data_IF_667278766507
#
_entry.id   IF_667278766507
#
_cell.length_a   1.000
_cell.length_b   1.000
_cell.length_c   1.000
_cell.angle_alpha   90.00
_cell.angle_beta   90.00
_cell.angle_gamma   90.00
#
_symmetry.space_group_name_H-M   'P 1'
#
loop_
_entity.id
_entity.type
_entity.pdbx_description
1 polymer ?
#
# COMPACT_ATOMS: atom_id res chain seq x y z
N UNK A 1 12.06 -27.55 3.78
CA UNK A 1 10.78 -26.68 3.81
C UNK A 1 11.64 -25.43 2.49
N UNK A 2 11.01 -25.39 1.88
CA UNK A 2 11.43 -24.56 0.56
C UNK A 2 11.91 -23.17 1.94
N UNK A 3 12.27 -22.02 1.00
CA UNK A 3 12.72 -21.19 1.46
C UNK A 3 12.67 -19.65 0.57
N UNK A 4 11.70 -18.41 1.00
CA UNK A 4 11.13 -17.74 0.05
C UNK A 4 12.12 -16.62 0.32
N UNK A 5 13.39 -16.59 -1.05
CA UNK A 5 13.84 -15.13 -1.23
C UNK A 5 13.25 -13.88 -1.14
N UNK A 6 13.17 -13.52 0.49
CA UNK A 6 12.14 -11.49 -0.13
C UNK A 6 13.71 -10.67 -0.34
N UNK A 7 13.32 -10.24 -1.45
CA UNK A 7 14.60 -8.80 -2.01
C UNK A 7 14.62 -7.86 -0.49
N UNK A 8 13.63 -7.27 0.12
CA UNK A 8 13.38 -6.02 0.92
C UNK A 8 13.11 -6.76 2.08
N UNK A 9 14.14 -6.23 2.97
CA UNK A 9 14.60 -6.83 4.70
C UNK A 9 13.61 -6.09 5.54
N UNK A 10 13.13 -6.67 6.75
CA UNK A 10 12.22 -5.85 7.86
C UNK A 10 12.98 -4.41 8.09
N UNK A 11 14.37 -4.46 8.04
CA UNK A 11 14.93 -3.29 8.46
C UNK A 11 14.59 -2.06 7.12
N UNK A 12 14.95 -2.60 5.74
CA UNK A 12 13.71 -1.87 4.77
C UNK A 12 12.98 -1.06 4.88
N UNK A 13 12.19 -2.53 5.55
CA UNK A 13 10.47 -1.67 5.19
C UNK A 13 10.62 -0.59 6.32
N UNK A 14 10.94 -0.60 7.42
CA UNK A 14 11.22 0.04 8.77
C UNK A 14 11.67 1.68 8.31
N UNK A 15 12.21 1.93 7.47
CA UNK A 15 12.93 3.01 6.71
C UNK A 15 11.75 3.87 7.02
N UNK A 16 12.29 5.36 7.95
CA UNK A 16 11.37 6.78 8.24
C UNK A 16 12.47 8.11 8.11
N UNK A 17 11.41 8.95 8.04
CA UNK A 17 12.20 10.49 7.90
C UNK A 17 13.63 10.66 8.93
N UNK A 18 14.68 11.29 8.22
CA UNK A 18 15.82 11.16 9.00
C UNK A 18 16.74 9.78 9.13
N UNK A 19 16.21 8.65 8.72
CA UNK A 19 17.32 7.37 8.54
C UNK A 19 17.63 7.44 6.86
N UNK A 20 19.05 7.32 6.61
CA UNK A 20 19.68 7.20 5.62
C UNK A 20 19.40 5.67 4.66
N UNK A 21 19.51 5.79 3.18
CA UNK A 21 19.54 4.57 2.62
C UNK A 21 20.10 5.47 1.21
N UNK A 22 20.37 4.55 0.51
CA UNK A 22 21.73 4.49 -0.74
C UNK A 22 20.32 5.01 -1.60
N UNK A 23 21.09 6.50 -1.97
CA UNK A 23 21.06 6.97 -3.10
C UNK A 23 19.43 8.04 -2.39
N UNK A 24 19.22 8.40 -1.30
CA UNK A 24 18.47 9.44 -0.43
C UNK A 24 19.22 10.33 -1.23
N UNK A 25 18.55 11.18 -1.17
CA UNK A 25 19.02 13.35 -1.18
C UNK A 25 19.03 13.51 -0.28
N UNK A 26 19.94 14.67 0.00
CA UNK A 26 20.00 14.80 1.47
C UNK A 26 18.49 16.48 1.95
N UNK A 27 17.77 16.69 0.69
CA UNK A 27 16.80 17.38 1.17
C UNK A 27 15.50 16.36 1.79
N UNK A 28 15.65 15.16 1.18
CA UNK A 28 14.34 14.17 1.55
C UNK A 28 14.63 13.81 2.88
N UNK A 29 15.82 13.29 3.30
CA UNK A 29 15.98 13.19 5.00
C UNK A 29 15.13 13.65 5.79
N UNK A 30 14.96 15.37 5.61
CA UNK A 30 14.14 16.23 6.49
C UNK A 30 12.65 16.62 5.88
N UNK A 31 12.31 15.62 4.66
CA UNK A 31 11.00 15.94 3.90
C UNK A 31 10.24 14.66 3.49
N UNK A 32 8.89 14.25 4.54
CA UNK A 32 8.08 13.31 4.13
C UNK A 32 7.97 12.77 3.21
N UNK A 33 7.36 13.82 2.12
CA UNK A 33 6.79 13.83 1.11
C UNK A 33 7.72 13.24 -0.21
N UNK A 34 9.33 13.48 -0.02
CA UNK A 34 9.89 13.21 -0.81
C UNK A 34 10.82 11.92 0.16
N UNK A 35 10.72 11.93 1.47
CA UNK A 35 11.54 10.72 1.62
C UNK A 35 10.62 9.92 1.34
N UNK A 36 8.79 9.46 1.02
CA UNK A 36 8.10 8.64 0.80
C UNK A 36 8.25 8.24 -0.86
N UNK A 37 8.93 9.15 -1.53
CA UNK A 37 8.92 8.87 -2.98
C UNK A 37 10.57 8.40 -3.35
N UNK A 38 10.98 8.98 -2.81
CA UNK A 38 12.81 8.01 -2.58
C UNK A 38 12.71 7.10 -1.86
N UNK A 39 12.30 6.26 -0.90
CA UNK A 39 11.96 5.05 -0.35
C UNK A 39 11.01 4.46 -1.22
N UNK A 40 9.98 4.64 -1.93
CA UNK A 40 9.50 3.58 -2.81
C UNK A 40 10.18 3.47 -4.17
N UNK A 41 11.33 4.08 -4.51
CA UNK A 41 11.56 4.14 -5.88
C UNK A 41 13.28 3.16 -5.62
N UNK A 42 13.88 3.22 -3.81
CA UNK A 42 14.39 2.76 -3.43
C UNK A 42 14.16 1.02 -3.43
N UNK A 43 12.80 0.89 -2.71
CA UNK A 43 12.72 -0.57 -2.79
C UNK A 43 12.31 -1.15 -3.73
N UNK A 44 11.15 -0.10 -4.75
CA UNK A 44 11.23 -1.31 -6.37
C UNK A 44 12.11 -1.51 -6.74
N UNK A 45 13.18 -0.52 -6.72
CA UNK A 45 14.45 -1.13 -7.53
C UNK A 45 15.10 -2.56 -6.94
N UNK A 46 15.04 -2.62 -5.98
CA UNK A 46 15.19 -4.28 -5.50
C UNK A 46 14.51 -5.54 -6.12
N UNK A 47 13.29 -4.83 -6.25
CA UNK A 47 12.49 -6.25 -6.79
C UNK A 47 11.94 -5.90 -8.21
N UNK A 48 13.10 -5.11 -9.25
CA UNK A 48 12.70 -5.40 -10.16
C UNK A 48 13.19 -6.42 -10.94
N UNK A 49 12.74 -6.57 -11.98
CA UNK A 49 12.95 -8.36 -12.59
C UNK A 49 13.25 -8.17 -13.95
N UNK A 50 14.66 -7.93 -14.41
CA UNK A 50 14.96 -8.07 -16.04
C UNK A 50 14.22 -8.77 -16.90
N UNK A 51 13.52 -7.84 -17.89
CA UNK A 51 12.88 -9.14 -19.07
C UNK A 51 13.51 -7.53 -20.06
N UNK A 52 12.64 -8.21 -21.16
CA UNK A 52 12.74 -7.71 -22.35
C UNK A 52 11.36 -7.44 -23.31
N UNK A 53 11.21 -6.47 -24.09
CA UNK A 53 11.85 -5.14 -23.95
C UNK A 53 12.36 -4.37 -23.01
N UNK A 54 11.40 -4.30 -21.69
CA UNK A 54 11.45 -3.69 -20.63
C UNK A 54 11.60 -4.59 -19.30
N UNK A 55 11.93 -4.19 -18.10
CA UNK A 55 11.82 -4.56 -16.71
C UNK A 55 10.34 -4.48 -16.72
N UNK A 56 10.21 -5.20 -15.73
CA UNK A 56 8.70 -4.77 -14.89
C UNK A 56 8.84 -5.18 -13.21
N UNK A 57 7.90 -4.58 -12.86
CA UNK A 57 7.95 -4.56 -11.07
C UNK A 57 7.06 -4.57 -10.38
N UNK A 58 6.94 -4.84 -9.15
CA UNK A 58 5.84 -5.64 -8.13
C UNK A 58 4.39 -5.00 -8.08
N UNK A 59 3.18 -5.69 -7.85
CA UNK A 59 2.15 -5.32 -7.83
C UNK A 59 1.73 -4.64 -6.57
N UNK A 60 1.10 -3.72 -6.43
CA UNK A 60 0.68 -3.18 -5.30
C UNK A 60 -0.66 -3.38 -4.86
N UNK A 61 -0.83 -3.19 -3.51
CA UNK A 61 -2.35 -3.45 -2.57
C UNK A 61 -2.36 -1.93 -2.44
N UNK A 62 -3.13 -1.19 -2.92
CA UNK A 62 -3.71 0.36 -2.59
C UNK A 62 -4.91 0.20 -1.83
N UNK A 63 -5.31 1.37 -0.46
CA UNK A 63 -6.25 1.06 0.19
C UNK A 63 -6.91 2.34 -0.03
N UNK A 64 -7.73 2.85 -0.26
CA UNK A 64 -8.26 4.31 0.14
C UNK A 64 -9.62 4.41 0.84
N UNK A 65 -9.24 5.33 1.51
CA UNK A 65 -10.73 5.99 2.43
C UNK A 65 -11.30 7.68 1.57
N UNK A 66 -12.11 7.37 1.37
CA UNK A 66 -12.78 9.00 0.52
C UNK A 66 -12.64 9.90 2.00
N UNK A 67 -12.57 9.44 3.48
CA UNK A 67 -12.61 10.55 4.52
C UNK A 67 -11.09 11.25 4.39
N UNK A 68 -11.64 12.81 3.46
CA UNK A 68 -11.01 13.67 3.51
C UNK A 68 -10.68 14.41 4.29
N UNK A 69 -9.87 14.98 4.90
CA UNK A 69 -9.10 16.20 5.99
C UNK A 69 -9.22 17.19 5.08
N UNK A 70 -10.35 18.13 5.18
CA UNK A 70 -10.44 19.27 4.47
C UNK A 70 -10.04 20.96 4.64
N UNK A 71 -9.37 20.43 5.76
CA UNK A 71 -8.61 21.29 6.42
C UNK A 71 -6.98 21.31 6.65
N UNK A 72 -6.40 19.90 6.16
CA UNK A 72 -5.11 19.78 6.54
C UNK A 72 -4.34 20.11 5.24
N UNK A 73 -4.85 20.51 4.19
CA UNK A 73 -4.19 20.75 2.61
C UNK A 73 -2.61 19.87 2.26
N UNK A 74 -3.13 18.51 2.87
CA UNK A 74 -2.24 17.96 2.59
C UNK A 74 -1.82 16.79 1.16
N UNK A 75 -3.05 17.18 0.55
CA UNK A 75 -3.19 16.30 -0.51
C UNK A 75 -3.03 17.72 -1.77
N UNK A 76 -1.92 17.84 -2.15
CA UNK A 76 -1.53 18.67 -2.84
C UNK A 76 -2.40 18.37 -4.34
N UNK A 77 -2.49 19.08 -5.24
CA UNK A 77 -3.26 19.20 -6.54
C UNK A 77 -2.24 19.40 -7.51
N UNK A 78 -1.87 18.07 -8.35
CA UNK A 78 -0.84 18.08 -9.34
C UNK A 78 0.29 18.27 -8.76
N UNK A 79 0.57 18.51 -7.24
CA UNK A 79 2.14 19.19 -6.74
C UNK A 79 1.85 20.33 -6.56
N UNK A 80 0.46 20.92 -6.03
CA UNK A 80 0.52 22.13 -5.72
C UNK A 80 0.01 22.32 -4.44
N UNK A 81 0.22 23.12 -3.36
CA UNK A 81 -0.40 22.81 -2.56
C UNK A 81 -1.78 23.70 -2.47
N UNK A 82 -2.91 23.48 -1.87
CA UNK A 82 -4.39 23.73 -2.32
C UNK A 82 -4.80 24.12 -1.08
N UNK A 83 -5.82 24.72 -1.02
CA UNK A 83 -6.33 25.79 0.51
C UNK A 83 -6.83 24.82 1.55
N UNK A 84 -7.94 24.71 2.20
CA UNK A 84 -8.79 24.10 3.11
C UNK A 84 -10.06 23.87 1.91
N UNK A 85 -10.32 22.68 1.54
CA UNK A 85 -11.60 22.95 0.60
C UNK A 85 -12.67 23.08 1.79
N UNK A 86 -13.54 23.29 1.50
CA UNK A 86 -15.07 23.32 1.98
C UNK A 86 -15.53 21.84 2.46
N UNK A 87 -16.15 21.44 3.40
CA UNK A 87 -16.36 19.86 3.41
C UNK A 87 -17.80 19.64 2.63
N UNK A 88 -18.06 18.49 2.36
CA UNK A 88 -19.26 17.85 1.27
C UNK A 88 -19.87 17.38 2.22
N UNK A 89 -20.68 16.80 2.20
CA UNK A 89 -21.55 15.69 2.66
C UNK A 89 -20.85 14.71 1.55
N UNK A 90 -20.65 14.43 0.58
CA UNK A 90 -19.94 13.36 -0.44
C UNK A 90 -18.56 12.91 0.59
N UNK A 91 -18.12 13.44 1.21
CA UNK A 91 -16.44 12.73 1.65
C UNK A 91 -16.63 13.67 3.11
N UNK A 92 -17.57 12.77 4.17
CA UNK A 92 -17.32 13.06 5.84
C UNK A 92 -16.11 12.88 6.62
N UNK A 93 -15.96 14.46 7.46
CA UNK A 93 -14.31 13.64 8.37
C UNK A 93 -15.34 13.50 9.96
N UNK A 94 -15.06 12.67 10.31
CA UNK A 94 -15.28 12.14 11.49
C UNK A 94 -14.76 12.06 12.84
N UNK A 95 -14.19 13.94 12.81
CA UNK A 95 -13.04 13.96 13.98
C UNK A 95 -12.26 14.77 13.65
N UNK A 96 -10.97 15.31 14.73
CA UNK A 96 -10.09 16.24 14.60
C UNK A 96 -8.93 15.58 14.20
N UNK A 97 -8.77 15.98 12.73
CA UNK A 97 -6.93 15.69 11.75
C UNK A 97 -7.87 14.63 11.24
N UNK A 98 -8.83 14.68 10.13
CA UNK A 98 -9.49 13.49 9.57
C UNK A 98 -8.65 12.99 8.52
N UNK A 99 -7.76 11.67 8.60
CA UNK A 99 -6.97 10.61 7.98
C UNK A 99 -6.31 9.69 9.12
N UNK A 100 -6.98 8.70 9.43
CA UNK A 100 -6.04 7.60 9.97
C UNK A 100 -5.47 6.70 8.96
N UNK A 101 -3.61 6.69 9.29
CA UNK A 101 -3.24 5.60 8.67
C UNK A 101 -4.53 4.29 8.81
N UNK A 102 -4.65 3.37 8.15
CA UNK A 102 -5.53 1.92 9.04
C UNK A 102 -3.86 1.57 9.43
N UNK A 103 -4.27 0.18 10.76
CA UNK A 103 -3.77 -0.94 11.03
C UNK A 103 -3.21 -1.65 9.63
N UNK A 104 -2.66 -2.09 9.53
CA UNK A 104 -1.85 -2.91 8.19
C UNK A 104 -0.55 -4.09 9.47
N UNK A 105 -1.24 -5.29 8.90
CA UNK A 105 -0.82 -6.03 9.25
C UNK A 105 0.14 -6.74 7.59
N UNK A 106 1.19 -7.30 8.04
CA UNK A 106 2.02 -7.96 6.57
C UNK A 106 2.21 -9.45 7.13
N UNK A 107 1.64 -10.64 6.50
CA UNK A 107 2.37 -11.91 6.66
C UNK A 107 3.07 -11.90 5.41
N UNK A 108 4.33 -12.27 5.10
CA UNK A 108 5.46 -12.23 4.26
C UNK A 108 4.84 -13.60 4.16
N UNK A 109 5.29 -13.63 2.48
CA UNK A 109 5.06 -14.24 1.89
C UNK A 109 5.71 -15.87 2.28
N UNK A 110 5.30 -17.28 2.65
CA UNK A 110 6.40 -18.13 2.76
C UNK A 110 5.30 -19.63 1.93
N UNK A 111 6.37 -20.80 2.10
CA UNK A 111 5.84 -21.84 1.97
C UNK A 111 4.59 -22.13 3.05
N UNK A 112 3.09 -22.75 2.86
CA UNK A 112 2.47 -23.20 3.88
C UNK A 112 2.33 -24.28 3.94
N UNK A 113 2.96 -25.45 3.47
CA UNK A 113 3.24 -26.80 3.22
C UNK A 113 4.17 -27.27 2.82
N UNK A 114 5.20 -25.99 3.55
CA UNK A 114 6.55 -26.30 2.91
C UNK A 114 7.56 -26.35 2.18
N UNK A 115 7.01 -26.86 0.86
CA UNK A 115 7.56 -27.16 -0.37
C UNK A 115 6.41 -26.59 -1.69
N UNK A 116 5.59 -26.93 -2.01
CA UNK A 116 4.71 -26.24 -3.09
C UNK A 116 3.59 -24.99 -3.19
N UNK A 117 2.99 -25.26 -2.12
CA UNK A 117 2.40 -23.31 -1.68
C UNK A 117 2.75 -22.12 -1.42
N UNK A 118 2.59 -21.27 -2.04
CA UNK A 118 3.40 -20.46 -1.38
C UNK A 118 1.71 -19.31 -1.11
N UNK A 119 2.04 -18.78 0.16
CA UNK A 119 0.97 -17.89 0.60
C UNK A 119 1.59 -16.39 1.24
N UNK A 120 0.87 -15.14 0.77
CA UNK A 120 1.22 -14.38 1.77
C UNK A 120 -0.25 -12.93 2.24
N UNK A 121 -0.12 -12.04 2.83
CA UNK A 121 -0.87 -11.54 2.90
C UNK A 121 -1.24 -9.86 3.97
N UNK A 122 -2.15 -9.41 3.11
CA UNK A 122 -1.95 -8.23 3.99
C UNK A 122 -3.48 -8.28 4.46
N UNK A 123 -3.65 -7.31 6.17
CA UNK A 123 -4.69 -7.10 6.42
C UNK A 123 -4.59 -6.17 7.45
N UNK A 124 -6.37 -5.45 7.77
CA UNK A 124 -6.37 -4.49 8.49
C UNK A 124 -7.47 -4.00 8.78
N UNK A 125 -7.23 -2.95 9.38
CA UNK A 125 -8.44 -1.92 9.88
C UNK A 125 -8.02 -0.45 9.63
N UNK A 126 -9.08 0.14 9.29
CA UNK A 126 -9.06 1.93 9.74
C UNK A 126 -9.65 2.27 11.18
N UNK A 127 -10.25 1.31 12.14
CA UNK A 127 -10.55 1.79 13.28
C UNK A 127 -9.47 1.76 14.27
N UNK A 128 -9.27 2.95 15.18
CA UNK A 128 -8.00 3.15 15.48
C UNK A 128 -8.79 2.77 17.34
N UNK A 129 -7.92 1.16 17.26
CA UNK A 129 -7.89 0.34 18.63
C UNK A 129 -8.80 -0.56 18.82
N UNK A 130 -9.29 -1.84 16.68
CA UNK A 130 -9.40 -2.74 16.67
C UNK A 130 -8.98 -3.67 17.15
N UNK A 131 -9.52 -4.68 17.96
CA UNK A 131 -8.93 -5.76 18.71
C UNK A 131 -9.33 -6.78 17.46
N UNK A 132 -8.02 -7.04 16.50
CA UNK A 132 -8.44 -7.70 15.05
C UNK A 132 -7.80 -9.11 15.41
N UNK A 133 -7.83 -9.64 17.12
CA UNK A 133 -8.06 -10.82 17.50
C UNK A 133 -8.96 -11.58 17.88
N UNK A 134 -8.98 -13.05 17.18
CA UNK A 134 -9.42 -14.31 18.06
C UNK A 134 -11.21 -14.14 17.92
N UNK A 135 -11.83 -13.30 17.97
CA UNK A 135 -13.26 -13.00 17.98
C UNK A 135 -13.81 -12.64 16.76
N UNK A 136 -13.23 -12.27 15.72
CA UNK A 136 -13.74 -11.93 14.37
C UNK A 136 -13.88 -10.52 14.19
N UNK A 137 -14.02 -9.83 13.23
CA UNK A 137 -14.26 -8.34 13.17
C UNK A 137 -15.74 -8.36 13.81
N UNK A 138 -15.33 -7.16 14.94
CA UNK A 138 -16.56 -7.05 15.99
C UNK A 138 -17.87 -6.06 14.39
N UNK A 139 -18.75 -7.02 14.24
CA UNK A 139 -20.10 -6.37 13.81
C UNK A 139 -19.76 -5.31 13.24
N UNK A 140 -19.29 -3.74 13.65
CA UNK A 140 -19.33 -2.37 12.93
C UNK A 140 -17.92 -2.29 12.87
N UNK A 141 -17.15 -2.84 12.56
CA UNK A 141 -15.84 -2.33 12.45
C UNK A 141 -15.23 -3.01 10.72
N UNK A 142 -14.10 -1.76 10.61
CA UNK A 142 -13.95 -2.42 8.74
C UNK A 142 -12.73 -2.82 8.77
N UNK A 143 -12.82 -3.79 7.58
CA UNK A 143 -12.09 -4.81 7.80
C UNK A 143 -11.40 -4.44 6.29
N UNK A 144 -10.25 -4.73 5.76
CA UNK A 144 -9.57 -5.00 4.39
C UNK A 144 -9.03 -6.46 4.47
N UNK A 145 -8.50 -6.94 3.57
CA UNK A 145 -7.88 -8.56 3.47
C UNK A 145 -7.22 -8.78 2.13
N UNK A 146 -5.99 -8.88 1.84
CA UNK A 146 -5.43 -9.11 0.59
C UNK A 146 -4.98 -10.70 0.96
N UNK A 147 -5.35 -11.64 0.08
CA UNK A 147 -4.52 -12.88 0.10
C UNK A 147 -3.94 -13.00 -1.15
N UNK A 148 -2.51 -13.59 -1.31
CA UNK A 148 -1.92 -14.13 -2.76
C UNK A 148 -1.68 -15.38 -2.24
N UNK A 149 -1.58 -16.08 -3.80
CA UNK A 149 -1.38 -17.29 -3.28
C UNK A 149 -0.73 -17.99 -4.99
N UNK A 150 0.07 -18.82 -4.21
CA UNK A 150 0.90 -19.21 -6.03
C UNK A 150 1.04 -20.86 -5.76
N UNK A 151 0.93 -21.97 -6.60
CA UNK A 151 2.03 -22.94 -6.67
C UNK A 151 3.48 -22.63 -7.39
N UNK A 152 4.33 -23.13 -6.88
CA UNK A 152 5.67 -23.04 -7.00
C UNK A 152 6.12 -24.00 -8.01
N UNK A 153 6.53 -23.12 -9.40
CA UNK A 153 6.74 -24.12 -10.35
C UNK A 153 5.66 -23.71 -11.34
N UNK A 154 4.28 -23.31 -11.11
CA UNK A 154 2.84 -23.65 -11.95
C UNK A 154 2.17 -22.40 -11.66
N UNK A 155 1.54 -22.05 -12.76
CA UNK A 155 0.41 -20.63 -13.14
C UNK A 155 1.07 -19.83 -12.45
N UNK A 156 0.07 -18.79 -12.50
CA UNK A 156 0.02 -17.34 -11.92
C UNK A 156 -0.30 -17.02 -10.51
N UNK A 157 -0.13 -15.92 -9.77
CA UNK A 157 -0.59 -15.52 -8.41
C UNK A 157 -1.91 -15.39 -8.65
N UNK A 158 -2.97 -15.75 -7.78
CA UNK A 158 -4.11 -15.82 -7.77
C UNK A 158 -4.25 -14.85 -6.39
N UNK A 159 -5.04 -13.29 -6.45
CA UNK A 159 -5.30 -12.54 -5.46
C UNK A 159 -6.77 -12.79 -5.10
N UNK A 160 -7.08 -13.05 -3.66
CA UNK A 160 -8.41 -12.94 -3.04
C UNK A 160 -8.69 -11.52 -2.05
N UNK A 161 -9.53 -10.71 -2.55
CA UNK A 161 -9.82 -9.04 -1.97
C UNK A 161 -10.75 -9.82 -0.96
N UNK A 162 -10.73 -9.28 0.09
CA UNK A 162 -11.87 -8.90 0.81
C UNK A 162 -11.93 -7.06 1.20
N UNK A 163 -13.22 -6.67 1.77
CA UNK A 163 -13.88 -5.61 2.59
C UNK A 163 -14.66 -5.40 2.83
N UNK A 164 -14.70 -4.74 3.98
CA UNK A 164 -15.64 -4.42 4.41
C UNK A 164 -15.61 -3.37 5.17
N UNK A 165 -16.82 -2.28 4.69
CA UNK A 165 -16.91 -1.00 5.06
C UNK A 165 -17.25 -0.73 6.71
N UNK A 166 -17.18 0.34 7.59
CA UNK A 166 -18.26 0.30 8.63
C UNK A 166 -19.05 2.51 8.36
N UNK A 167 -19.11 1.97 9.41
CA UNK A 167 -20.15 3.42 9.42
C UNK A 167 -19.60 4.96 9.23
N UNK A 168 -18.34 4.55 10.13
CA UNK A 168 -17.01 5.87 9.68
C UNK A 168 -16.50 5.56 8.33
N UNK A 169 -16.51 4.43 8.24
CA UNK A 169 -15.26 4.41 6.60
C UNK A 169 -16.32 3.72 5.44
N UNK A 170 -17.76 4.61 5.02
CA UNK A 170 -18.28 4.06 4.10
C UNK A 170 -18.12 3.50 3.01
N UNK A 171 -17.19 4.71 2.18
CA UNK A 171 -15.94 4.96 1.26
C UNK A 171 -14.66 4.09 1.51
N UNK A 172 -14.80 3.07 1.75
CA UNK A 172 -13.72 2.46 1.78
C UNK A 172 -13.11 1.61 0.16
N UNK A 173 -12.07 1.92 0.02
CA UNK A 173 -12.34 0.69 -1.29
C UNK A 173 -10.64 0.21 -1.46
N UNK A 174 -10.69 -1.09 -2.20
CA UNK A 174 -9.48 -1.64 -2.17
C UNK A 174 -9.14 -2.20 -3.54
N UNK A 175 -8.15 -1.74 -3.49
CA UNK A 175 -7.46 -1.90 -5.64
C UNK A 175 -6.30 -2.72 -5.16
N UNK A 176 -6.30 -3.92 -6.06
CA UNK A 176 -5.33 -4.22 -7.00
C UNK A 176 -4.67 -3.40 -7.97
N UNK A 177 -3.84 -2.67 -8.04
CA UNK A 177 -3.49 -2.11 -9.30
C UNK A 177 -2.33 -2.46 -9.61
N UNK A 178 -2.50 -2.57 -11.32
CA UNK A 178 -0.84 -2.70 -11.58
C UNK A 178 -1.04 -1.08 -12.66
N UNK A 179 -0.24 -0.46 -12.25
CA UNK A 179 0.16 0.80 -12.91
C UNK A 179 0.08 0.79 -13.99
N UNK A 180 0.12 2.18 -14.50
CA UNK A 180 0.12 2.97 -16.17
C UNK A 180 2.26 2.82 -16.14
N UNK A 181 2.33 2.08 -17.29
CA UNK A 181 3.91 2.29 -17.38
C UNK A 181 4.64 3.89 -17.69
N UNK A 182 3.32 4.48 -17.73
CA UNK A 182 4.09 6.06 -18.33
C UNK A 182 2.51 6.85 -17.61
N UNK A 183 2.80 8.09 -17.13
CA UNK A 183 1.72 9.24 -16.68
C UNK A 183 0.90 9.19 -15.73
N UNK A 184 -0.02 10.15 -15.65
CA UNK A 184 -0.61 10.58 -14.16
C UNK A 184 -1.02 8.55 -13.41
N UNK A 185 -0.49 8.33 -12.06
CA UNK A 185 -1.13 7.34 -11.83
C UNK A 185 -1.77 7.26 -10.88
N UNK A 186 -2.50 7.59 -10.79
CA UNK A 186 -3.88 7.63 -9.75
C UNK A 186 -3.62 9.06 -8.83
N UNK A 187 -2.92 9.59 -9.04
CA UNK A 187 -2.69 10.50 -7.64
C UNK A 187 -1.09 10.51 -7.16
N UNK A 188 -0.04 9.65 -7.82
CA UNK A 188 1.47 10.01 -8.27
C UNK A 188 1.89 10.74 -9.67
N UNK A 189 2.36 11.92 -9.26
CA UNK A 189 2.77 12.45 -10.38
C UNK A 189 4.65 11.87 -11.29
N UNK A 190 4.52 10.94 -10.82
CA UNK A 190 6.09 10.33 -11.79
C UNK A 190 5.75 9.04 -12.11
N UNK A 191 6.43 8.58 -13.32
CA UNK A 191 6.51 7.60 -14.11
C UNK A 191 6.62 5.87 -13.26
N UNK A 192 5.86 5.42 -13.49
CA UNK A 192 5.85 3.99 -13.02
C UNK A 192 6.34 2.91 -14.09
N UNK A 193 6.18 2.22 -13.96
CA UNK A 193 7.20 0.74 -14.66
C UNK A 193 6.16 -0.26 -15.39
N UNK A 194 4.82 0.01 -14.52
CA UNK A 194 3.50 -1.10 -14.84
C UNK A 194 4.07 -2.89 -14.71
N UNK A 195 3.12 -3.48 -14.20
CA UNK A 195 3.08 -3.84 -13.24
C UNK A 195 2.45 -6.20 -13.81
N UNK A 196 2.17 -6.06 -14.86
CA UNK A 196 1.95 -7.02 -15.24
C UNK A 196 1.95 -7.47 -16.56
N UNK A 197 2.62 -8.54 -16.93
CA UNK A 197 3.43 -9.39 -17.96
C UNK A 197 2.18 -10.15 -18.68
N UNK A 198 1.33 -9.94 -19.67
CA UNK A 198 0.90 -11.27 -19.90
C UNK A 198 1.36 -12.29 -20.84
#
# INVERSE_FOLDING_TARGET
QGIVAHKVTEEENRLGVGTPFPGITPRALNNSDLYAVEKELFLGSKCEVQDSPKPWQFWMVMLKSGNLDTTAALCPENGRPIGPFKQTPRFPCFGKGCMNQPAFYHEQTRFVDGTTNLRGSFNGSYESGADLGKDGVGSSNSLYEVVWEKKAGAGSWVFSHRLKTSERYPWLMLYLRADAAAGFSGGYHYETRGMLKT
#
